data_IF_750602470122
#
_entry.id   IF_750602470122
#
_cell.length_a   1.000
_cell.length_b   1.000
_cell.length_c   1.000
_cell.angle_alpha   90.00
_cell.angle_beta   90.00
_cell.angle_gamma   90.00
#
_symmetry.space_group_name_H-M   'P 1'
#
loop_
_entity.id
_entity.type
_entity.pdbx_description
1 polymer ?
#
# COMPACT_ATOMS: atom_id res chain seq x y z
N UNK A 1 -3.37 25.92 -29.95
CA UNK A 1 -4.58 25.66 -29.69
C UNK A 1 -4.04 24.68 -28.44
N UNK A 2 -4.24 24.68 -27.10
CA UNK A 2 -4.24 23.88 -25.92
C UNK A 2 -5.48 23.33 -25.60
N UNK A 3 -6.07 22.09 -26.59
CA UNK A 3 -7.34 21.11 -25.28
C UNK A 3 -6.67 21.48 -23.94
N UNK A 4 -8.26 21.92 -23.37
CA UNK A 4 -8.32 22.41 -22.41
C UNK A 4 -8.16 20.93 -21.49
N UNK A 5 -6.74 20.65 -20.61
CA UNK A 5 -6.89 19.24 -19.76
C UNK A 5 -7.98 19.60 -18.67
N UNK A 6 -9.14 18.66 -18.74
CA UNK A 6 -10.42 18.94 -17.94
C UNK A 6 -10.52 18.35 -16.39
N UNK A 7 -9.29 16.78 -16.89
CA UNK A 7 -9.31 15.82 -15.25
C UNK A 7 -7.88 15.30 -15.21
N UNK A 8 -7.23 15.67 -14.07
CA UNK A 8 -6.45 15.36 -13.16
C UNK A 8 -6.01 13.92 -14.08
N UNK A 9 -6.67 12.89 -13.51
CA UNK A 9 -6.58 11.56 -14.09
C UNK A 9 -7.81 10.80 -14.19
N UNK A 10 -8.00 9.32 -14.47
CA UNK A 10 -9.13 8.78 -14.61
C UNK A 10 -9.84 8.75 -13.11
N UNK A 11 -9.61 8.58 -12.09
CA UNK A 11 -9.95 8.43 -10.55
C UNK A 11 -10.97 9.85 -10.40
N UNK A 12 -10.25 11.37 -10.94
CA UNK A 12 -10.75 12.03 -10.78
C UNK A 12 -12.11 12.56 -11.82
N UNK A 13 -12.00 12.06 -12.80
CA UNK A 13 -13.23 11.73 -13.56
C UNK A 13 -14.04 10.77 -13.29
N UNK A 14 -13.81 9.84 -12.66
CA UNK A 14 -14.92 8.81 -12.17
C UNK A 14 -15.72 9.45 -10.87
N UNK A 15 -15.27 10.30 -10.15
CA UNK A 15 -16.26 11.28 -9.25
C UNK A 15 -16.80 12.39 -9.54
N UNK A 16 -16.12 13.01 -10.68
CA UNK A 16 -17.26 14.03 -11.34
C UNK A 16 -18.36 13.38 -11.56
N UNK A 17 -17.99 12.03 -12.74
CA UNK A 17 -19.22 11.26 -13.24
C UNK A 17 -20.25 10.56 -11.99
N UNK A 18 -19.72 10.72 -11.18
CA UNK A 18 -20.65 9.82 -9.64
C UNK A 18 -21.25 10.61 -9.41
N UNK A 19 -20.84 12.09 -9.29
CA UNK A 19 -21.87 12.94 -8.86
C UNK A 19 -23.11 13.16 -9.63
N UNK A 20 -22.97 12.81 -10.94
CA UNK A 20 -24.23 12.70 -12.07
C UNK A 20 -24.91 12.17 -11.48
N UNK A 21 -24.56 10.67 -11.33
CA UNK A 21 -25.54 9.91 -11.14
C UNK A 21 -25.56 9.63 -9.95
N UNK A 22 -25.44 10.60 -8.92
CA UNK A 22 -25.94 10.10 -7.38
C UNK A 22 -27.76 9.94 -7.07
N UNK A 23 -28.61 9.93 -8.33
CA UNK A 23 -29.53 9.17 -8.33
C UNK A 23 -29.78 7.93 -7.97
N UNK A 24 -28.86 7.00 -8.45
CA UNK A 24 -28.75 5.73 -8.80
C UNK A 24 -28.27 5.06 -7.14
N UNK A 25 -28.38 6.06 -6.06
CA UNK A 25 -27.13 5.67 -4.58
C UNK A 25 -28.25 4.91 -4.02
N UNK A 26 -27.28 3.55 -3.97
CA UNK A 26 -28.00 2.76 -2.95
C UNK A 26 -29.00 1.52 -3.39
N UNK A 27 -29.42 1.75 -4.74
CA UNK A 27 -30.35 1.09 -5.28
C UNK A 27 -29.88 -0.43 -5.52
N UNK A 28 -30.55 -1.39 -5.15
CA UNK A 28 -30.40 -2.71 -5.38
C UNK A 28 -29.72 -3.56 -6.41
N UNK A 29 -30.62 -2.73 -7.36
CA UNK A 29 -31.02 -3.24 -9.01
C UNK A 29 -30.07 -2.38 -9.96
N UNK A 30 -28.87 -1.92 -9.25
CA UNK A 30 -27.95 -1.40 -10.09
C UNK A 30 -26.43 -2.00 -10.05
N UNK A 31 -26.11 -2.40 -10.84
CA UNK A 31 -24.62 -2.90 -11.41
C UNK A 31 -23.58 -2.44 -12.27
N UNK A 32 -22.52 -1.46 -12.16
CA UNK A 32 -21.35 -0.67 -12.79
C UNK A 32 -20.73 -2.29 -13.01
N UNK A 33 -20.54 -1.61 -15.01
CA UNK A 33 -19.91 -2.63 -15.78
C UNK A 33 -18.89 -1.31 -16.48
N UNK A 34 -17.58 -2.15 -16.33
CA UNK A 34 -16.06 -0.98 -16.74
C UNK A 34 -15.96 -1.99 -18.13
N UNK A 35 -15.53 -0.84 -19.21
CA UNK A 35 -15.23 -1.55 -20.09
C UNK A 35 -13.73 -1.58 -20.41
N UNK A 36 -12.77 -3.07 -20.39
CA UNK A 36 -11.18 -2.55 -19.80
C UNK A 36 -10.62 -2.02 -21.04
N UNK A 37 -9.50 -1.74 -20.81
CA UNK A 37 -8.64 -1.66 -19.22
C UNK A 37 -9.15 -0.22 -18.96
N UNK A 38 -8.95 1.38 -19.72
CA UNK A 38 -9.22 2.23 -18.99
C UNK A 38 -10.78 2.87 -18.47
N UNK A 39 -11.90 2.08 -18.45
CA UNK A 39 -12.64 2.94 -17.69
C UNK A 39 -12.68 1.55 -16.39
N UNK A 40 -12.11 1.17 -16.05
CA UNK A 40 -12.09 0.28 -14.97
C UNK A 40 -11.88 1.25 -13.54
N UNK A 41 -10.78 1.84 -13.73
CA UNK A 41 -10.36 3.17 -12.41
C UNK A 41 -11.71 4.14 -12.67
N UNK A 42 -12.24 4.44 -13.86
CA UNK A 42 -13.66 5.53 -13.62
C UNK A 42 -14.59 4.41 -13.37
N UNK A 43 -14.83 3.89 -13.70
CA UNK A 43 -16.04 2.49 -13.23
C UNK A 43 -15.86 1.97 -11.71
N UNK A 44 -14.68 2.19 -10.90
CA UNK A 44 -14.85 2.02 -9.31
C UNK A 44 -15.16 2.97 -8.58
N UNK A 45 -14.56 4.54 -9.26
CA UNK A 45 -14.94 5.48 -7.84
C UNK A 45 -16.69 5.74 -8.85
N UNK A 46 -17.05 5.49 -9.97
CA UNK A 46 -18.61 5.34 -10.04
C UNK A 46 -19.36 4.43 -9.06
N UNK A 47 -18.42 2.78 -9.13
CA UNK A 47 -20.08 1.94 -8.42
C UNK A 47 -19.55 2.35 -6.50
N UNK A 48 -17.94 2.40 -6.17
CA UNK A 48 -18.00 2.91 -5.15
C UNK A 48 -18.50 4.09 -4.11
N UNK A 49 -19.11 5.08 -4.94
CA UNK A 49 -19.89 6.18 -4.66
C UNK A 49 -21.37 6.22 -4.93
N UNK A 50 -21.50 5.16 -5.63
CA UNK A 50 -23.03 4.75 -5.70
C UNK A 50 -23.34 3.97 -4.71
N UNK A 51 -21.95 3.15 -4.12
CA UNK A 51 -22.49 1.21 -3.11
C UNK A 51 -23.16 0.47 -4.23
N UNK A 52 -22.89 -0.24 -5.64
CA UNK A 52 -22.96 -0.66 -6.60
C UNK A 52 -22.26 -1.36 -6.53
N UNK A 53 -22.61 -2.85 -7.18
CA UNK A 53 -21.01 -3.92 -7.78
C UNK A 53 -20.44 -2.89 -8.81
N UNK A 54 -19.23 -3.64 -9.03
CA UNK A 54 -18.65 -3.44 -9.72
C UNK A 54 -18.10 -4.66 -10.38
N UNK A 55 -18.01 -4.67 -12.35
CA UNK A 55 -17.09 -5.76 -12.44
C UNK A 55 -16.80 -5.31 -13.86
N UNK A 56 -16.11 -6.30 -14.67
CA UNK A 56 -15.27 -5.74 -15.76
C UNK A 56 -16.13 -6.48 -16.73
N UNK A 57 -17.08 -5.91 -17.94
CA UNK A 57 -17.54 -6.14 -19.37
C UNK A 57 -16.71 -6.19 -20.17
N UNK A 58 -15.70 -7.63 -20.89
CA UNK A 58 -15.17 -7.37 -21.59
C UNK A 58 -15.88 -7.97 -23.26
N UNK A 59 -15.58 -7.03 -24.18
CA UNK A 59 -15.84 -6.87 -25.40
C UNK A 59 -14.97 -6.95 -26.47
N UNK A 60 -15.35 -7.85 -27.70
CA UNK A 60 -13.99 -7.60 -28.81
C UNK A 60 -14.98 -7.58 -29.80
N UNK A 61 -15.00 -6.76 -31.22
CA UNK A 61 -15.09 -6.32 -32.42
C UNK A 61 -14.99 -7.94 -33.26
N UNK A 62 -16.12 -8.12 -34.01
CA UNK A 62 -15.77 -8.81 -34.99
C UNK A 62 -15.33 -8.49 -36.32
N UNK A 63 -14.26 -7.98 -37.01
CA UNK A 63 -14.48 -7.18 -37.99
C UNK A 63 -13.17 -8.16 -38.65
N UNK A 64 -13.11 -8.49 -40.73
CA UNK A 64 -12.68 -9.14 -41.62
C UNK A 64 -11.32 -9.19 -41.54
N UNK A 65 -10.37 -9.61 -41.68
CA UNK A 65 -9.37 -9.59 -41.37
C UNK A 65 -8.36 -8.38 -42.58
N UNK A 66 -9.35 -8.28 -43.71
CA UNK A 66 -8.93 -7.32 -44.65
C UNK A 66 -9.25 -5.61 -44.49
N UNK A 67 -10.63 -5.88 -43.11
CA UNK A 67 -11.08 -4.37 -43.03
C UNK A 67 -11.24 -4.19 -41.42
N UNK A 68 -10.10 -3.90 -40.76
CA UNK A 68 -9.83 -4.45 -39.40
C UNK A 68 -10.64 -3.33 -38.54
N UNK A 69 -11.04 -1.94 -39.00
CA UNK A 69 -11.61 -0.89 -38.47
C UNK A 69 -13.18 -1.00 -39.20
N UNK A 70 -13.99 -2.00 -39.93
CA UNK A 70 -15.19 -1.82 -39.82
C UNK A 70 -15.71 -3.73 -39.28
N UNK A 71 -16.10 -3.34 -37.88
CA UNK A 71 -17.02 -4.07 -37.40
C UNK A 71 -18.33 -4.72 -38.09
N UNK A 72 -18.11 -6.07 -38.12
CA UNK A 72 -19.27 -6.46 -38.43
C UNK A 72 -20.23 -7.16 -37.52
N UNK A 73 -18.99 -7.24 -36.26
CA UNK A 73 -19.99 -8.35 -35.19
C UNK A 73 -19.15 -8.05 -34.18
N UNK A 74 -20.18 -8.30 -32.77
CA UNK A 74 -19.25 -8.27 -31.28
C UNK A 74 -19.23 -9.40 -30.73
N UNK A 75 -18.57 -9.91 -30.13
CA UNK A 75 -18.48 -11.17 -28.56
C UNK A 75 -18.22 -10.12 -27.46
N UNK A 76 -19.33 -10.67 -26.57
CA UNK A 76 -18.43 -10.23 -25.48
C UNK A 76 -18.71 -11.24 -23.95
N UNK A 77 -19.18 -10.64 -22.94
CA UNK A 77 -18.55 -11.63 -21.60
C UNK A 77 -20.26 -11.92 -21.72
N UNK A 78 -19.72 -13.17 -20.95
CA UNK A 78 -21.18 -14.16 -20.96
C UNK A 78 -21.56 -14.98 -22.13
N UNK A 79 -20.63 -15.29 -23.30
CA UNK A 79 -20.53 -15.71 -24.42
C UNK A 79 -21.48 -15.30 -25.54
N UNK A 80 -21.88 -14.06 -24.94
CA UNK A 80 -22.69 -13.14 -26.02
C UNK A 80 -22.35 -13.13 -27.50
N UNK A 81 -22.92 -13.40 -28.67
CA UNK A 81 -22.17 -13.10 -30.13
C UNK A 81 -23.48 -12.22 -31.12
N UNK A 82 -23.40 -11.02 -31.26
CA UNK A 82 -23.86 -10.28 -32.09
C UNK A 82 -23.28 -9.93 -33.12
N UNK A 83 -23.96 -10.14 -34.53
CA UNK A 83 -24.07 -9.51 -36.06
C UNK A 83 -24.27 -8.79 -36.27
N UNK A 84 -23.81 -7.94 -37.57
CA UNK A 84 -24.56 -7.04 -37.94
C UNK A 84 -25.13 -7.51 -39.54
N UNK A 85 -25.90 -7.82 -39.88
CA UNK A 85 -26.68 -9.01 -41.20
C UNK A 85 -26.36 -7.76 -41.91
N UNK A 86 -26.69 -6.69 -42.02
CA UNK A 86 -26.43 -5.43 -43.30
C UNK A 86 -24.71 -5.20 -43.53
N UNK A 87 -24.00 -5.04 -42.62
CA UNK A 87 -22.71 -4.94 -42.87
C UNK A 87 -22.20 -6.27 -43.50
N UNK A 88 -22.29 -7.40 -42.75
CA UNK A 88 -21.75 -8.40 -43.12
C UNK A 88 -22.27 -8.92 -44.98
N UNK A 89 -23.40 -8.44 -45.44
CA UNK A 89 -24.05 -8.43 -46.63
C UNK A 89 -22.97 -7.23 -47.24
N UNK A 90 -22.91 -6.39 -46.72
CA UNK A 90 -22.40 -4.98 -47.61
C UNK A 90 -20.97 -5.48 -47.82
N UNK A 91 -20.14 -6.16 -47.40
CA UNK A 91 -18.90 -6.36 -46.99
C UNK A 91 -18.65 -8.09 -47.58
N UNK A 92 -19.49 -8.05 -47.94
CA UNK A 92 -19.53 -9.66 -48.62
C UNK A 92 -18.39 -10.66 -47.59
N UNK A 93 -19.24 -10.54 -46.60
CA UNK A 93 -18.30 -11.64 -45.42
C UNK A 93 -18.75 -12.86 -45.70
N UNK A 94 -17.77 -13.51 -45.72
CA UNK A 94 -18.46 -15.21 -45.43
C UNK A 94 -18.82 -15.83 -44.41
N UNK A 95 -19.29 -17.21 -44.16
CA UNK A 95 -19.73 -17.63 -42.98
C UNK A 95 -18.05 -18.31 -42.04
N UNK A 96 -17.40 -18.90 -43.30
CA UNK A 96 -16.49 -18.91 -42.70
C UNK A 96 -15.18 -18.19 -41.91
N UNK A 97 -15.30 -16.59 -42.55
CA UNK A 97 -14.57 -15.80 -41.94
C UNK A 97 -14.60 -15.44 -40.98
N UNK A 98 -16.38 -15.21 -40.76
CA UNK A 98 -16.53 -14.74 -39.70
C UNK A 98 -16.76 -15.81 -38.64
N UNK A 99 -16.47 -16.84 -38.87
CA UNK A 99 -16.42 -18.25 -37.88
C UNK A 99 -15.18 -18.56 -36.96
N UNK A 100 -13.75 -18.34 -38.05
CA UNK A 100 -12.30 -17.86 -38.02
C UNK A 100 -11.99 -16.50 -37.17
N UNK A 101 -12.67 -15.15 -37.16
CA UNK A 101 -12.86 -14.18 -36.64
C UNK A 101 -13.32 -14.33 -35.08
N UNK A 102 -14.42 -15.10 -35.13
CA UNK A 102 -15.26 -15.08 -33.87
C UNK A 102 -14.23 -16.72 -32.68
N UNK A 103 -13.52 -17.38 -33.74
CA UNK A 103 -13.11 -18.68 -32.97
C UNK A 103 -12.00 -17.65 -32.14
N UNK A 104 -10.99 -16.92 -32.81
CA UNK A 104 -10.05 -15.97 -32.60
C UNK A 104 -10.53 -15.36 -31.82
N UNK A 105 -11.19 -14.28 -31.52
CA UNK A 105 -11.79 -13.16 -31.00
C UNK A 105 -12.19 -13.46 -29.35
N UNK A 106 -12.64 -15.41 -29.62
CA UNK A 106 -13.17 -15.94 -28.42
C UNK A 106 -12.41 -16.27 -27.81
N UNK A 107 -10.88 -16.43 -27.85
CA UNK A 107 -9.74 -17.45 -27.23
C UNK A 107 -9.31 -15.75 -26.26
N UNK A 108 -8.99 -15.14 -27.36
CA UNK A 108 -8.67 -13.76 -26.45
C UNK A 108 -9.69 -12.94 -25.24
N UNK A 109 -10.93 -13.13 -25.55
CA UNK A 109 -11.67 -12.61 -24.51
C UNK A 109 -12.25 -13.61 -23.63
N UNK A 110 -11.77 -14.82 -23.38
CA UNK A 110 -11.85 -16.21 -21.87
C UNK A 110 -10.62 -15.83 -21.88
N UNK A 111 -9.44 -15.48 -22.30
CA UNK A 111 -8.21 -15.19 -21.14
C UNK A 111 -7.95 -13.65 -20.23
N UNK A 112 -9.52 -12.86 -21.20
CA UNK A 112 -9.03 -11.43 -20.56
C UNK A 112 -9.72 -11.42 -19.15
N UNK A 113 -11.15 -12.32 -19.38
CA UNK A 113 -12.33 -12.81 -18.29
C UNK A 113 -11.57 -13.28 -17.08
N UNK A 114 -10.66 -14.78 -17.38
CA UNK A 114 -10.23 -15.39 -16.77
C UNK A 114 -8.87 -14.27 -15.67
N UNK A 115 -8.00 -13.47 -16.74
CA UNK A 115 -7.23 -12.87 -15.79
C UNK A 115 -7.62 -11.76 -14.90
N UNK A 116 -8.85 -11.38 -15.40
CA UNK A 116 -9.38 -10.05 -14.33
C UNK A 116 -10.66 -11.00 -13.39
N UNK A 117 -11.42 -11.67 -13.40
CA UNK A 117 -12.16 -12.32 -12.54
C UNK A 117 -11.59 -13.31 -11.74
N UNK A 118 -10.24 -13.66 -11.86
CA UNK A 118 -10.09 -15.01 -11.09
C UNK A 118 -10.39 -15.43 -10.17
N UNK A 119 -11.49 -16.44 -11.60
CA UNK A 119 -12.52 -17.63 -10.70
C UNK A 119 -13.83 -16.83 -10.07
N UNK A 120 -14.09 -15.46 -10.22
CA UNK A 120 -15.68 -15.04 -9.73
C UNK A 120 -16.59 -15.37 -11.61
N UNK A 121 -17.78 -15.71 -10.61
CA UNK A 121 -18.42 -15.56 -11.71
C UNK A 121 -18.91 -14.22 -12.19
N UNK A 122 -19.50 -14.02 -13.42
CA UNK A 122 -19.99 -12.54 -13.70
C UNK A 122 -21.57 -12.13 -12.95
N UNK A 123 -21.42 -11.27 -12.91
CA UNK A 123 -22.81 -10.54 -12.24
C UNK A 123 -23.81 -11.03 -13.06
N UNK A 124 -25.33 -11.11 -12.50
CA UNK A 124 -26.86 -11.34 -13.09
C UNK A 124 -26.92 -9.51 -13.52
N UNK A 125 -27.15 -9.64 -14.26
CA UNK A 125 -27.58 -8.49 -14.92
C UNK A 125 -29.39 -8.28 -15.47
N UNK A 126 -29.88 -9.00 -15.66
CA UNK A 126 -30.80 -9.41 -15.87
C UNK A 126 -32.18 -8.27 -15.24
N UNK A 127 -33.09 -8.16 -15.85
CA UNK A 127 -34.05 -6.95 -14.77
C UNK A 127 -33.46 -6.03 -14.10
N UNK A 128 -31.92 -5.67 -14.37
CA UNK A 128 -31.48 -4.74 -13.40
C UNK A 128 -30.83 -3.43 -14.31
N UNK A 129 -30.86 -2.23 -13.50
CA UNK A 129 -30.23 -1.14 -14.30
C UNK A 129 -28.33 -1.11 -14.24
N UNK A 130 -28.44 -1.23 -15.57
CA UNK A 130 -26.91 -1.40 -15.53
C UNK A 130 -26.21 -0.27 -16.32
N UNK A 131 -25.05 0.36 -15.60
CA UNK A 131 -24.21 1.66 -15.96
C UNK A 131 -22.90 0.76 -16.61
N UNK A 132 -22.88 1.00 -17.87
CA UNK A 132 -21.57 1.01 -18.49
C UNK A 132 -20.88 1.70 -18.67
N UNK A 133 -19.49 2.04 -18.19
CA UNK A 133 -18.40 2.71 -18.03
C UNK A 133 -16.97 2.77 -18.95
N UNK A 134 -16.61 3.87 -19.23
CA UNK A 134 -15.33 3.43 -19.77
C UNK A 134 -14.51 5.15 -19.66
N UNK A 135 -13.40 5.10 -20.11
CA UNK A 135 -12.35 6.23 -19.55
C UNK A 135 -12.61 7.72 -20.97
N UNK A 136 -13.47 7.61 -21.78
CA UNK A 136 -14.19 8.49 -22.61
C UNK A 136 -14.30 7.31 -24.13
N UNK A 137 -14.87 8.42 -25.07
CA UNK A 137 -15.64 7.48 -26.20
C UNK A 137 -14.93 8.68 -27.29
N UNK A 138 -13.94 7.99 -28.45
CA UNK A 138 -13.73 8.50 -29.71
C UNK A 138 -15.16 8.52 -30.34
N UNK A 139 -14.93 7.16 -30.83
CA UNK A 139 -16.54 6.87 -31.99
C UNK A 139 -17.30 6.18 -31.32
N UNK A 140 -17.53 6.08 -29.91
CA UNK A 140 -18.29 5.04 -29.35
C UNK A 140 -18.15 3.49 -29.95
N UNK A 141 -17.62 3.36 -31.05
CA UNK A 141 -17.90 1.56 -31.67
C UNK A 141 -17.33 0.63 -30.88
N UNK A 142 -16.57 0.57 -30.01
CA UNK A 142 -16.53 -0.20 -28.50
C UNK A 142 -17.93 -0.55 -28.11
N UNK A 143 -18.13 1.05 -27.12
CA UNK A 143 -19.28 1.03 -26.46
C UNK A 143 -20.78 0.46 -27.07
N UNK A 144 -21.06 0.51 -28.27
CA UNK A 144 -22.21 0.06 -29.18
C UNK A 144 -22.00 -1.48 -29.13
N UNK A 145 -21.03 -1.71 -29.62
CA UNK A 145 -20.36 -3.07 -29.49
C UNK A 145 -20.79 -4.04 -27.60
N UNK A 146 -20.71 -3.06 -26.82
CA UNK A 146 -20.90 -3.59 -25.24
C UNK A 146 -22.44 -3.71 -25.51
N UNK A 147 -23.27 -2.33 -25.64
CA UNK A 147 -24.39 -2.19 -25.46
C UNK A 147 -25.22 -3.52 -26.70
N UNK A 148 -24.66 -3.50 -27.36
CA UNK A 148 -25.67 -4.65 -28.35
C UNK A 148 -25.61 -5.80 -27.38
N UNK A 149 -24.63 -5.98 -26.81
CA UNK A 149 -24.22 -7.56 -26.00
C UNK A 149 -24.88 -7.83 -24.98
N UNK A 150 -25.36 -5.88 -24.11
CA UNK A 150 -25.83 -6.51 -23.08
C UNK A 150 -27.40 -6.26 -22.99
N UNK A 151 -27.72 -5.57 -24.28
CA UNK A 151 -29.09 -5.53 -24.69
C UNK A 151 -29.71 -7.38 -24.77
N UNK A 152 -28.71 -8.63 -24.99
CA UNK A 152 -29.44 -9.76 -25.23
C UNK A 152 -29.38 -10.33 -23.86
N UNK A 153 -28.84 -9.90 -22.94
CA UNK A 153 -28.76 -10.37 -21.29
C UNK A 153 -29.78 -9.76 -20.47
N UNK A 154 -31.05 -9.03 -21.15
CA UNK A 154 -32.30 -8.44 -20.87
C UNK A 154 -32.16 -7.70 -19.82
N UNK A 155 -31.50 -6.97 -19.56
CA UNK A 155 -31.38 -5.50 -18.46
C UNK A 155 -32.98 -4.93 -18.65
N UNK A 156 -33.44 -4.21 -17.56
CA UNK A 156 -34.03 -3.63 -17.38
C UNK A 156 -34.09 -1.95 -17.78
N UNK A 157 -32.94 -1.60 -17.26
CA UNK A 157 -32.80 -0.20 -17.94
C UNK A 157 -30.89 0.00 -18.13
N UNK A 158 -30.62 0.36 -19.32
CA UNK A 158 -29.03 0.56 -19.79
C UNK A 158 -28.51 2.42 -19.55
N UNK A 159 -27.64 2.45 -19.28
CA UNK A 159 -26.81 3.67 -18.92
C UNK A 159 -25.41 3.46 -18.76
N UNK A 160 -25.81 5.01 -19.98
CA UNK A 160 -23.83 5.25 -20.50
C UNK A 160 -23.56 6.35 -19.65
N UNK A 161 -22.09 5.97 -18.86
CA UNK A 161 -21.31 7.14 -18.01
C UNK A 161 -20.03 7.08 -18.30
N UNK A 162 -19.70 8.14 -19.19
CA UNK A 162 -18.64 8.37 -19.94
C UNK A 162 -18.14 9.88 -19.44
N UNK A 163 -16.54 10.40 -19.00
CA UNK A 163 -15.87 11.75 -18.92
C UNK A 163 -16.01 12.32 -19.76
N UNK A 164 -15.84 11.92 -20.88
CA UNK A 164 -15.41 12.96 -22.27
C UNK A 164 -15.80 11.88 -23.28
N UNK A 165 -16.83 12.53 -24.68
CA UNK A 165 -17.12 12.60 -25.70
C UNK A 165 -17.69 13.22 -26.64
N UNK A 166 -17.54 13.35 -28.08
CA UNK A 166 -18.16 14.43 -29.11
C UNK A 166 -19.51 14.33 -29.14
N UNK A 167 -19.89 15.72 -28.67
CA UNK A 167 -21.51 15.61 -28.80
C UNK A 167 -22.45 14.41 -29.76
N UNK A 168 -22.23 14.67 -30.77
CA UNK A 168 -22.55 14.05 -31.64
C UNK A 168 -22.63 12.34 -31.59
N UNK A 169 -21.45 11.77 -30.98
CA UNK A 169 -21.19 10.30 -30.26
C UNK A 169 -22.33 9.92 -29.02
N UNK A 170 -22.52 11.09 -28.09
CA UNK A 170 -24.00 11.18 -27.11
C UNK A 170 -24.54 10.89 -27.75
N UNK A 171 -25.29 12.11 -28.54
CA UNK A 171 -26.53 12.22 -29.17
C UNK A 171 -26.68 10.65 -29.95
N UNK A 172 -26.01 9.98 -30.71
CA UNK A 172 -26.40 8.98 -31.43
C UNK A 172 -26.75 7.34 -30.60
N UNK A 173 -25.59 7.66 -29.40
CA UNK A 173 -25.84 6.59 -28.12
C UNK A 173 -26.99 7.08 -26.76
N UNK A 174 -27.87 8.23 -27.48
CA UNK A 174 -28.96 8.79 -26.62
C UNK A 174 -30.17 7.98 -27.22
N UNK A 175 -29.98 7.36 -28.62
CA UNK A 175 -31.28 7.11 -29.56
C UNK A 175 -31.07 5.42 -28.98
N UNK A 176 -29.96 4.79 -28.28
CA UNK A 176 -29.91 3.34 -28.25
C UNK A 176 -30.43 2.93 -26.72
N UNK A 177 -29.87 3.81 -25.57
CA UNK A 177 -29.84 3.68 -24.00
C UNK A 177 -31.20 4.65 -23.45
N UNK A 178 -31.30 3.84 -22.18
CA UNK A 178 -32.34 4.81 -21.27
C UNK A 178 -31.50 5.81 -20.93
N UNK A 179 -30.66 5.96 -20.67
CA UNK A 179 -29.53 7.30 -20.28
C UNK A 179 -28.21 7.88 -20.90
N UNK A 180 -27.95 8.43 -21.33
CA UNK A 180 -26.47 9.01 -21.37
C UNK A 180 -25.81 10.19 -20.26
N UNK A 181 -24.94 10.00 -19.59
CA UNK A 181 -24.17 10.79 -18.88
C UNK A 181 -22.91 11.16 -19.28
N UNK A 182 -22.58 12.09 -19.87
CA UNK A 182 -21.73 12.44 -20.06
C UNK A 182 -20.99 14.51 -19.65
N UNK A 183 -19.58 14.19 -18.62
CA UNK A 183 -19.18 15.02 -17.76
C UNK A 183 -18.74 15.89 -18.41
N UNK A 184 -18.08 15.66 -20.05
CA UNK A 184 -17.85 16.93 -21.13
C UNK A 184 -17.73 16.94 -22.15
N UNK A 185 -18.31 17.75 -23.12
CA UNK A 185 -18.38 17.48 -24.30
C UNK A 185 -17.03 18.39 -24.99
N UNK A 186 -16.00 18.06 -24.92
CA UNK A 186 -15.26 19.24 -25.73
C UNK A 186 -14.48 19.03 -27.08
N UNK A 187 -14.76 20.76 -27.49
CA UNK A 187 -15.02 20.94 -29.47
C UNK A 187 -13.51 22.04 -29.09
N UNK A 188 -12.48 21.22 -30.32
CA UNK A 188 -12.89 20.02 -31.20
C UNK A 188 -12.06 18.61 -30.15
N UNK A 189 -12.96 17.61 -30.30
CA UNK A 189 -12.60 16.41 -30.11
C UNK A 189 -11.38 15.48 -30.93
N UNK A 190 -10.34 15.61 -30.51
CA UNK A 190 -9.06 14.23 -31.27
C UNK A 190 -9.36 13.33 -30.41
N UNK A 191 -8.71 13.27 -29.48
CA UNK A 191 -8.84 11.63 -28.62
C UNK A 191 -9.26 12.04 -27.01
N UNK A 192 -9.62 11.29 -26.46
CA UNK A 192 -9.93 10.87 -25.07
C UNK A 192 -8.33 11.33 -23.83
N UNK A 193 -7.39 10.90 -24.60
CA UNK A 193 -6.49 11.27 -23.91
C UNK A 193 -5.62 12.80 -23.29
N UNK A 194 -6.59 13.72 -24.61
CA UNK A 194 -6.69 14.64 -24.35
C UNK A 194 -7.48 15.97 -23.16
N UNK A 195 -8.54 15.30 -22.67
CA UNK A 195 -9.43 15.58 -21.33
C UNK A 195 -8.68 15.41 -20.22
N UNK A 196 -7.20 14.83 -20.09
CA UNK A 196 -6.73 13.85 -18.84
C UNK A 196 -5.12 14.68 -19.15
N UNK A 197 -4.55 14.89 -17.64
CA UNK A 197 -3.57 15.52 -17.18
C UNK A 197 -2.45 14.47 -17.41
N UNK A 198 -2.81 13.63 -16.37
CA UNK A 198 -2.22 11.71 -16.80
C UNK A 198 -3.08 10.98 -17.33
N UNK A 199 -2.55 10.63 -18.36
CA UNK A 199 -3.38 9.19 -19.47
C UNK A 199 -2.46 8.02 -19.50
N UNK A 200 -1.88 7.62 -18.45
CA UNK A 200 -0.78 6.42 -18.31
C UNK A 200 -1.69 5.17 -18.69
N UNK A 201 -1.09 4.06 -19.19
CA UNK A 201 -1.43 3.04 -19.67
C UNK A 201 -2.31 2.36 -18.39
N UNK A 202 -3.61 2.00 -18.23
CA UNK A 202 -3.78 1.38 -17.05
C UNK A 202 -3.88 -0.22 -17.50
N UNK A 203 -3.10 -1.00 -16.57
CA UNK A 203 -2.35 -2.06 -16.54
C UNK A 203 -3.51 -3.56 -15.79
N UNK A 204 -2.62 -4.46 -16.55
CA UNK A 204 -3.54 -5.28 -15.83
C UNK A 204 -3.92 -5.43 -14.31
N UNK A 205 -2.91 -5.75 -13.39
CA UNK A 205 -2.68 -5.76 -12.03
C UNK A 205 -3.59 -4.70 -11.68
N UNK A 206 -3.53 -3.33 -12.08
CA UNK A 206 -4.17 -2.19 -11.55
C UNK A 206 -6.09 -2.47 -11.70
N UNK A 207 -5.90 -3.22 -13.04
CA UNK A 207 -7.54 -3.49 -13.39
C UNK A 207 -7.94 -4.78 -11.98
N UNK A 208 -6.82 -6.10 -11.89
CA UNK A 208 -7.39 -6.86 -10.39
C UNK A 208 -7.53 -5.56 -9.09
N UNK A 209 -6.40 -5.33 -8.93
CA UNK A 209 -6.68 -4.45 -7.94
C UNK A 209 -8.09 -3.40 -7.25
N UNK A 210 -8.47 -2.91 -8.87
CA UNK A 210 -9.51 -2.17 -8.23
C UNK A 210 -11.15 -2.95 -8.55
N UNK A 211 -10.74 -4.26 -8.95
CA UNK A 211 -11.98 -5.07 -9.33
C UNK A 211 -11.74 -5.54 -7.94
N UNK A 212 -11.11 -6.11 -7.10
CA UNK A 212 -10.95 -7.01 -5.52
C UNK A 212 -11.83 -6.10 -4.60
N UNK A 213 -11.44 -4.67 -4.56
CA UNK A 213 -11.74 -3.71 -3.96
C UNK A 213 -13.41 -3.59 -3.68
N UNK A 214 -13.45 -3.38 -2.31
CA UNK A 214 -15.01 -2.96 -1.95
C UNK A 214 -16.18 -2.23 -2.56
N UNK A 215 -16.84 -2.19 -3.50
CA UNK A 215 -17.71 -0.98 -3.87
C UNK A 215 -18.61 -0.60 -3.37
N UNK A 216 -19.28 -2.06 -2.79
CA UNK A 216 -20.97 -1.55 -2.20
C UNK A 216 -20.57 -1.78 -0.69
N UNK A 217 -20.37 -0.75 -0.21
CA UNK A 217 -20.68 -0.62 1.45
C UNK A 217 -21.36 -2.16 2.07
N UNK A 218 -20.72 -3.22 3.35
CA UNK A 218 -21.54 -3.76 3.38
C UNK A 218 -23.05 -3.99 3.94
N UNK A 219 -23.68 -4.11 3.57
CA UNK A 219 -25.04 -4.44 3.67
C UNK A 219 -24.76 -4.99 5.11
N UNK A 220 -25.65 -4.44 6.28
CA UNK A 220 -25.67 -4.92 7.62
C UNK A 220 -26.36 -6.29 7.72
N UNK A 221 -27.14 -6.97 6.08
CA UNK A 221 -27.48 -8.20 5.83
C UNK A 221 -26.69 -9.58 6.19
N UNK A 222 -25.61 -9.17 6.03
CA UNK A 222 -24.62 -10.31 6.89
C UNK A 222 -24.52 -9.91 7.89
N UNK A 223 -25.27 -10.28 9.08
CA UNK A 223 -24.77 -10.61 10.20
C UNK A 223 -23.51 -10.28 10.40
N UNK A 224 -22.44 -9.72 11.05
CA UNK A 224 -21.00 -9.87 11.09
C UNK A 224 -21.03 -11.16 12.20
N UNK A 225 -21.25 -12.73 11.30
CA UNK A 225 -21.26 -13.49 11.94
C UNK A 225 -20.28 -13.16 13.38
N UNK A 226 -21.09 -13.57 14.18
CA UNK A 226 -20.68 -12.47 15.56
C UNK A 226 -18.83 -12.34 15.77
N UNK A 227 -18.66 -11.46 15.29
CA UNK A 227 -17.05 -10.75 15.31
C UNK A 227 -16.19 -11.51 16.69
N UNK A 228 -16.65 -11.60 17.47
CA UNK A 228 -16.37 -12.88 18.92
C UNK A 228 -16.29 -13.93 18.38
N UNK A 229 -17.27 -14.89 17.69
CA UNK A 229 -17.45 -16.22 17.02
C UNK A 229 -15.87 -16.40 15.54
N UNK A 230 -16.12 -15.15 14.89
CA UNK A 230 -14.87 -15.04 13.91
C UNK A 230 -13.67 -15.16 14.59
N UNK A 231 -13.52 -14.21 15.54
CA UNK A 231 -11.85 -14.16 15.93
C UNK A 231 -11.67 -15.59 16.91
N UNK A 232 -12.95 -16.22 17.58
CA UNK A 232 -12.74 -17.53 18.06
C UNK A 232 -12.38 -18.43 17.34
N UNK A 233 -13.03 -18.59 15.72
CA UNK A 233 -12.75 -19.51 15.01
C UNK A 233 -11.26 -19.42 14.46
N UNK A 234 -10.44 -17.87 15.04
CA UNK A 234 -9.38 -17.87 13.75
C UNK A 234 -8.21 -17.74 14.90
N UNK A 235 -8.79 -17.79 16.44
CA UNK A 235 -7.58 -17.12 17.51
C UNK A 235 -6.46 -18.76 17.85
N UNK A 236 -5.55 -18.40 18.11
CA UNK A 236 -4.62 -19.82 18.83
C UNK A 236 -5.06 -19.05 20.02
N UNK A 237 -5.41 -20.77 20.83
CA UNK A 237 -5.56 -20.41 22.68
C UNK A 237 -3.88 -19.96 22.97
N UNK A 238 -3.72 -19.14 23.55
CA UNK A 238 -2.65 -19.07 24.33
C UNK A 238 -2.74 -18.62 25.94
N UNK A 239 -2.97 -19.85 26.52
CA UNK A 239 -3.54 -19.47 28.29
C UNK A 239 -2.89 -18.82 29.08
N UNK A 240 -1.36 -19.20 28.76
CA UNK A 240 -0.16 -18.48 29.49
C UNK A 240 0.21 -17.44 29.11
N UNK A 241 -0.44 -16.29 28.08
CA UNK A 241 -0.40 -15.17 27.47
C UNK A 241 0.56 -15.32 26.14
N UNK A 242 1.11 -16.71 26.07
CA UNK A 242 1.58 -16.88 24.75
C UNK A 242 1.24 -17.74 24.20
N UNK A 243 1.29 -18.00 22.81
CA UNK A 243 1.01 -19.59 21.77
C UNK A 243 2.70 -20.51 22.14
N UNK A 244 2.39 -21.25 21.99
CA UNK A 244 3.74 -22.60 22.18
C UNK A 244 4.60 -22.33 20.88
N UNK A 245 5.43 -22.62 20.99
CA UNK A 245 6.91 -22.47 20.33
C UNK A 245 6.58 -22.63 18.99
N UNK A 246 6.09 -24.00 18.75
CA UNK A 246 5.65 -24.37 17.14
C UNK A 246 5.06 -23.60 16.52
N UNK A 247 3.92 -23.25 17.14
CA UNK A 247 2.63 -22.45 16.71
C UNK A 247 3.70 -20.66 16.30
N UNK A 248 4.46 -20.31 17.07
CA UNK A 248 5.26 -19.08 17.28
C UNK A 248 6.34 -19.09 15.94
N UNK A 249 6.89 -20.32 15.68
CA UNK A 249 7.75 -20.76 14.59
C UNK A 249 7.01 -20.84 13.67
N UNK A 250 5.67 -21.32 13.17
CA UNK A 250 4.65 -20.87 12.36
C UNK A 250 4.46 -20.19 12.27
N UNK A 251 3.56 -19.04 12.61
CA UNK A 251 3.39 -17.39 12.75
C UNK A 251 4.73 -16.72 12.15
N UNK A 252 6.30 -16.77 12.57
CA UNK A 252 7.37 -16.37 11.95
C UNK A 252 7.58 -17.02 10.70
N UNK A 253 7.70 -17.93 10.07
CA UNK A 253 7.96 -18.45 9.05
C UNK A 253 9.44 -17.99 8.90
N UNK A 254 9.39 -17.81 7.74
CA UNK A 254 11.20 -17.25 7.28
C UNK A 254 11.36 -15.76 7.52
N UNK A 255 10.50 -15.07 8.48
CA UNK A 255 10.81 -13.65 8.43
C UNK A 255 12.43 -13.27 9.15
N UNK A 256 13.12 -12.08 8.50
CA UNK A 256 13.74 -11.79 9.14
C UNK A 256 13.65 -10.74 9.64
N UNK A 257 12.09 -9.87 10.07
CA UNK A 257 12.30 -8.96 11.11
C UNK A 257 10.78 -9.63 11.74
N UNK A 258 10.93 -9.56 12.96
CA UNK A 258 9.57 -9.55 14.01
C UNK A 258 9.39 -8.75 14.67
N UNK A 259 8.40 -8.55 14.59
CA UNK A 259 7.79 -6.66 15.95
C UNK A 259 7.01 -7.40 16.60
N UNK A 260 7.47 -7.05 17.58
CA UNK A 260 6.87 -7.67 19.18
C UNK A 260 6.22 -6.36 19.71
N UNK A 261 5.01 -5.65 19.27
CA UNK A 261 4.42 -5.08 20.47
C UNK A 261 3.65 -4.76 21.42
N UNK A 262 3.43 -3.91 22.52
CA UNK A 262 2.71 -4.26 23.64
C UNK A 262 1.93 -3.45 23.80
N UNK A 263 0.28 -4.23 24.42
CA UNK A 263 -0.66 -3.31 24.65
C UNK A 263 -0.58 -1.49 25.83
N UNK A 264 0.71 -2.08 26.66
CA UNK A 264 0.78 -1.10 27.88
C UNK A 264 1.85 -0.96 28.30
N UNK A 265 2.73 -0.64 28.25
CA UNK A 265 3.46 -0.55 29.28
C UNK A 265 3.90 -0.63 30.78
N UNK A 266 4.65 -1.44 31.45
CA UNK A 266 4.32 -1.65 33.10
C UNK A 266 3.52 -2.63 33.49
N UNK A 267 2.93 -3.52 32.40
CA UNK A 267 2.45 -4.77 32.78
C UNK A 267 3.06 -5.91 32.72
N UNK A 268 3.41 -6.81 33.61
CA UNK A 268 4.41 -7.50 33.45
C UNK A 268 4.02 -8.75 32.92
N UNK A 269 2.67 -9.63 32.52
CA UNK A 269 2.93 -10.36 31.24
C UNK A 269 3.24 -9.97 30.24
N UNK A 270 3.19 -8.69 29.43
CA UNK A 270 3.34 -8.31 28.43
C UNK A 270 5.14 -8.46 28.34
N UNK A 271 6.11 -7.65 29.63
CA UNK A 271 7.44 -7.72 29.41
C UNK A 271 7.84 -9.66 29.71
N UNK A 272 7.51 -10.46 30.06
CA UNK A 272 7.24 -11.94 30.09
C UNK A 272 7.01 -12.80 28.82
N UNK A 273 6.05 -12.15 28.38
CA UNK A 273 5.67 -12.98 26.79
C UNK A 273 6.78 -12.50 25.84
N UNK A 274 7.13 -11.05 26.13
CA UNK A 274 7.88 -10.61 24.62
C UNK A 274 9.78 -11.35 25.30
N UNK A 275 9.93 -11.31 26.38
CA UNK A 275 11.30 -11.90 26.42
C UNK A 275 11.00 -13.19 26.52
N UNK A 276 10.23 -14.31 26.57
CA UNK A 276 10.32 -15.55 26.14
C UNK A 276 9.99 -15.65 24.84
N UNK A 277 9.03 -14.80 23.91
CA UNK A 277 9.28 -14.87 22.48
C UNK A 277 10.43 -14.51 21.78
N UNK A 278 11.00 -13.93 22.09
CA UNK A 278 12.42 -13.08 21.98
C UNK A 278 13.78 -14.13 22.22
N UNK A 279 13.66 -14.59 23.53
CA UNK A 279 14.39 -16.08 23.72
C UNK A 279 14.65 -16.57 22.56
N UNK A 280 13.65 -17.43 22.44
CA UNK A 280 12.90 -18.67 21.43
C UNK A 280 13.40 -18.37 19.97
N UNK A 281 13.19 -16.92 19.92
CA UNK A 281 13.55 -16.58 18.15
C UNK A 281 15.47 -16.39 18.11
N UNK A 282 15.87 -15.98 19.16
CA UNK A 282 17.30 -16.16 19.36
C UNK A 282 17.96 -17.47 19.23
N UNK A 283 17.23 -18.45 20.23
CA UNK A 283 18.27 -19.87 20.46
C UNK A 283 17.61 -20.48 19.01
N UNK A 284 16.68 -20.73 18.07
CA UNK A 284 16.37 -21.63 17.64
C UNK A 284 15.80 -21.09 16.11
N UNK A 285 15.98 -19.49 15.90
CA UNK A 285 15.53 -18.91 14.95
C UNK A 285 16.56 -17.92 14.05
N UNK A 286 17.46 -17.91 15.14
CA UNK A 286 18.84 -17.52 14.98
C UNK A 286 18.59 -15.72 14.42
N UNK A 287 17.86 -15.61 15.58
CA UNK A 287 17.83 -13.96 15.72
C UNK A 287 19.15 -13.39 16.18
N UNK A 288 20.11 -12.23 16.09
CA UNK A 288 20.56 -11.32 16.30
C UNK A 288 20.92 -10.53 16.38
N UNK A 289 19.63 -9.91 16.35
CA UNK A 289 19.25 -8.75 17.07
C UNK A 289 18.34 -8.20 17.38
N UNK A 290 18.24 -7.55 18.90
CA UNK A 290 17.27 -7.57 19.45
C UNK A 290 17.14 -5.33 19.36
N UNK A 291 15.95 -5.13 18.93
CA UNK A 291 15.66 -3.24 19.01
C UNK A 291 14.53 -2.71 19.63
N UNK A 292 14.79 -2.21 20.56
CA UNK A 292 13.44 -1.58 21.49
C UNK A 292 13.53 -0.21 21.37
N UNK A 293 12.19 0.25 21.46
CA UNK A 293 11.85 1.95 21.69
C UNK A 293 12.74 2.04 22.77
N UNK A 294 13.53 2.59 22.88
CA UNK A 294 14.21 3.10 24.07
C UNK A 294 15.50 4.13 23.35
N UNK A 295 15.98 4.73 23.89
CA UNK A 295 17.02 6.34 23.55
C UNK A 295 18.49 4.97 23.71
N UNK A 296 18.79 5.55 22.00
CA UNK A 296 20.10 4.46 21.74
C UNK A 296 21.41 4.67 22.94
N UNK A 297 21.75 5.69 23.51
CA UNK A 297 23.01 5.59 24.31
C UNK A 297 22.62 5.00 25.28
N UNK A 298 21.18 4.71 25.78
CA UNK A 298 20.89 3.92 26.48
C UNK A 298 21.20 2.02 26.84
N UNK A 299 20.36 1.91 25.62
CA UNK A 299 20.16 0.51 24.67
C UNK A 299 21.80 0.02 24.55
N UNK A 300 22.48 1.23 24.35
CA UNK A 300 23.94 0.86 23.73
C UNK A 300 24.75 0.35 24.60
N UNK A 301 24.66 0.76 26.48
CA UNK A 301 25.41 0.73 27.94
C UNK A 301 24.92 -0.81 27.91
N UNK A 302 23.26 -1.34 27.22
CA UNK A 302 23.08 -2.72 27.66
C UNK A 302 23.99 -3.51 26.93
N UNK A 303 23.81 -3.01 25.28
CA UNK A 303 24.58 -3.99 24.06
C UNK A 303 26.26 -4.19 24.77
N UNK A 304 26.40 -2.84 25.66
CA UNK A 304 28.22 -3.52 25.62
C UNK A 304 28.18 -3.99 26.82
N UNK A 305 27.54 -4.61 27.85
CA UNK A 305 27.06 -5.59 28.72
C UNK A 305 26.47 -6.58 28.01
N UNK A 306 25.44 -7.05 27.20
CA UNK A 306 25.45 -8.17 26.98
C UNK A 306 26.52 -8.85 26.10
N UNK A 307 27.45 -7.98 25.14
CA UNK A 307 28.58 -8.42 24.80
C UNK A 307 29.65 -8.47 25.20
N UNK A 308 29.75 -8.34 26.71
CA UNK A 308 30.83 -8.53 27.88
C UNK A 308 32.23 -7.74 27.50
N UNK A 309 32.10 -6.63 26.83
CA UNK A 309 32.37 -5.06 26.99
C UNK A 309 32.79 -4.20 27.55
N UNK A 310 31.46 -4.36 28.50
CA UNK A 310 31.22 -3.19 29.60
C UNK A 310 32.26 -3.32 30.42
N UNK A 311 32.77 -2.92 32.02
CA UNK A 311 32.50 -2.50 32.62
C UNK A 311 31.70 -2.67 33.94
N UNK A 312 30.29 -2.52 33.81
CA UNK A 312 29.28 -3.29 34.46
C UNK A 312 29.15 -4.65 34.57
N UNK A 313 29.47 -4.65 36.07
CA UNK A 313 28.85 -6.05 36.87
C UNK A 313 27.37 -7.07 36.75
N UNK A 314 26.76 -6.35 36.98
CA UNK A 314 25.18 -6.47 37.20
C UNK A 314 24.07 -5.78 35.81
N UNK A 315 22.65 -6.92 35.58
CA UNK A 315 21.66 -5.76 34.73
C UNK A 315 21.12 -5.02 35.48
N UNK A 316 21.53 -4.62 36.60
CA UNK A 316 21.03 -3.37 36.91
C UNK A 316 21.55 -2.22 37.05
N UNK A 317 23.11 -2.35 36.82
CA UNK A 317 24.06 -1.19 36.56
C UNK A 317 24.10 -0.81 35.09
N UNK A 318 23.47 -1.59 34.46
CA UNK A 318 23.63 -1.64 32.67
C UNK A 318 22.63 -0.83 32.59
N UNK A 319 21.51 -1.34 33.18
CA UNK A 319 20.21 -0.54 32.90
C UNK A 319 20.17 0.77 33.92
N UNK A 320 21.22 0.89 34.54
CA UNK A 320 20.61 2.56 35.29
C UNK A 320 20.68 3.68 34.25
N UNK A 321 21.32 3.50 33.51
CA UNK A 321 21.40 4.54 32.34
C UNK A 321 19.78 5.02 31.92
N UNK A 322 19.05 3.75 31.78
CA UNK A 322 17.80 4.41 31.73
C UNK A 322 16.29 5.10 33.10
N UNK A 323 16.86 6.65 32.80
CA UNK A 323 16.68 7.43 33.54
C UNK A 323 15.33 8.45 32.92
N UNK A 324 15.04 8.48 31.89
CA UNK A 324 14.25 9.66 31.56
C UNK A 324 13.21 8.91 31.52
N UNK A 325 12.74 7.97 31.73
CA UNK A 325 10.97 7.25 31.67
C UNK A 325 11.29 6.32 33.38
N UNK A 326 10.34 6.44 33.75
CA UNK A 326 9.75 5.71 35.40
C UNK A 326 10.40 4.36 35.70
N UNK A 327 11.10 4.04 36.63
CA UNK A 327 12.27 3.02 37.05
C UNK A 327 11.28 1.74 36.38
N UNK A 328 10.16 1.53 36.32
CA UNK A 328 9.40 0.08 36.33
C UNK A 328 9.27 0.02 34.76
N UNK A 329 9.41 1.14 33.71
CA UNK A 329 9.35 0.57 32.59
C UNK A 329 10.82 -0.02 31.43
N UNK A 330 11.56 0.17 32.57
CA UNK A 330 13.03 -0.59 31.46
C UNK A 330 13.75 -1.42 32.61
N UNK A 331 13.61 -0.78 34.01
CA UNK A 331 14.48 -1.38 35.08
C UNK A 331 13.51 -1.84 35.92
N UNK A 332 12.76 -3.01 35.38
CA UNK A 332 12.07 -4.20 35.92
C UNK A 332 13.09 -5.47 35.96
N UNK A 333 12.44 -6.42 36.83
CA UNK A 333 12.78 -7.38 36.92
C UNK A 333 12.54 -8.34 35.90
N UNK A 334 11.80 -8.29 34.99
CA UNK A 334 12.07 -9.12 33.68
C UNK A 334 13.22 -8.72 33.08
N UNK A 335 13.12 -7.32 32.53
CA UNK A 335 13.94 -6.74 31.37
C UNK A 335 15.76 -7.30 32.25
N UNK A 336 15.49 -7.20 33.35
CA UNK A 336 16.97 -7.03 34.34
C UNK A 336 17.28 -9.12 34.29
N UNK A 337 16.54 -9.60 34.11
CA UNK A 337 16.58 -11.31 33.82
C UNK A 337 16.56 -11.53 32.87
N UNK A 338 16.22 -11.23 31.98
CA UNK A 338 16.32 -10.98 29.96
C UNK A 338 17.54 -10.48 30.07
N UNK A 339 17.97 -9.28 29.84
CA UNK A 339 19.67 -8.66 29.42
C UNK A 339 20.74 -9.50 30.04
N UNK A 340 20.38 -10.48 31.52
CA UNK A 340 21.25 -11.10 32.14
C UNK A 340 21.60 -12.67 31.43
N UNK A 341 20.40 -12.90 30.90
CA UNK A 341 20.09 -14.60 30.16
C UNK A 341 21.21 -14.17 28.64
N UNK A 342 20.72 -12.66 28.42
CA UNK A 342 21.31 -12.57 27.07
C UNK A 342 22.51 -12.17 27.23
N UNK A 343 23.56 -11.98 28.27
CA UNK A 343 24.82 -11.52 28.25
C UNK A 343 25.35 -13.01 28.44
N UNK A 344 24.66 -14.20 29.39
CA UNK A 344 24.86 -15.07 29.36
C UNK A 344 25.22 -16.43 27.79
N UNK A 345 24.02 -16.32 27.10
CA UNK A 345 23.91 -16.76 26.01
C UNK A 345 24.73 -16.16 24.78
N UNK A 346 25.54 -15.05 24.79
CA UNK A 346 26.09 -14.30 23.99
C UNK A 346 27.59 -15.09 24.51
N UNK A 347 28.00 -15.75 25.73
CA UNK A 347 29.23 -15.74 26.50
C UNK A 347 29.75 -16.91 25.32
N UNK A 348 28.54 -17.85 25.21
CA UNK A 348 29.01 -19.00 24.20
C UNK A 348 28.49 -19.02 22.84
N UNK A 349 28.08 -17.51 21.63
CA UNK A 349 27.64 -17.49 20.52
C UNK A 349 28.18 -16.98 20.19
N UNK A 350 28.58 -17.19 18.65
CA UNK A 350 29.06 -16.54 17.39
C UNK A 350 28.25 -16.82 15.95
N UNK A 351 27.71 -15.50 15.75
CA UNK A 351 28.06 -14.55 16.46
C UNK A 351 27.45 -14.10 17.84
N UNK A 352 27.47 -13.03 17.96
CA UNK A 352 26.95 -12.46 19.38
C UNK A 352 25.78 -11.20 19.16
N UNK A 353 24.67 -11.59 19.77
CA UNK A 353 23.09 -11.08 19.42
C UNK A 353 23.67 -9.47 20.34
N UNK A 354 23.34 -8.61 19.33
CA UNK A 354 23.04 -7.11 20.03
C UNK A 354 21.75 -6.82 20.78
N UNK A 355 21.59 -5.53 21.57
CA UNK A 355 20.98 -4.72 21.86
C UNK A 355 20.88 -3.56 21.74
N UNK A 356 19.96 -3.02 20.75
CA UNK A 356 19.90 -1.70 20.16
C UNK A 356 18.87 -0.96 20.06
N UNK A 357 18.60 0.11 20.53
CA UNK A 357 17.90 1.66 20.86
C UNK A 357 17.12 2.30 19.52
N UNK A 358 16.11 2.10 19.21
CA UNK A 358 15.60 2.69 18.22
C UNK A 358 14.69 4.53 18.56
N UNK A 359 14.85 4.40 20.06
CA UNK A 359 14.76 6.25 20.00
C UNK A 359 15.83 6.89 19.94
N UNK A 360 15.43 7.87 19.31
CA UNK A 360 16.18 9.35 19.21
C UNK A 360 15.76 10.84 20.07
N UNK A 361 14.98 10.33 21.21
CA UNK A 361 14.67 11.37 22.50
C UNK A 361 15.51 12.15 23.27
N UNK A 362 16.73 10.96 23.57
CA UNK A 362 17.77 11.78 24.04
C UNK A 362 18.86 12.67 23.73
N UNK A 363 18.29 13.69 22.97
CA UNK A 363 19.46 14.54 22.03
C UNK A 363 20.29 14.93 22.62
N UNK A 364 20.05 15.45 24.02
CA UNK A 364 21.30 16.28 24.38
C UNK A 364 22.31 14.90 25.06
N UNK A 365 21.77 13.65 25.46
CA UNK A 365 22.38 13.12 25.59
C UNK A 365 23.63 12.23 24.54
N UNK A 366 22.44 12.05 23.89
CA UNK A 366 23.04 11.57 21.95
C UNK A 366 24.46 12.83 22.06
N UNK A 367 24.58 13.86 21.94
CA UNK A 367 25.13 14.98 21.89
C UNK A 367 26.73 14.80 22.66
N UNK A 368 26.30 14.29 24.31
CA UNK A 368 27.10 14.25 25.26
C UNK A 368 28.39 12.73 24.65
N UNK A 369 27.69 11.82 24.33
CA UNK A 369 27.89 10.77 23.91
C UNK A 369 29.15 11.12 22.07
N UNK A 370 28.48 11.66 21.05
CA UNK A 370 29.57 11.92 20.47
C UNK A 370 30.57 13.08 21.05
N UNK A 371 30.30 13.64 21.75
CA UNK A 371 31.45 14.86 22.00
C UNK A 371 32.56 14.17 23.20
N UNK A 372 31.96 13.00 23.82
CA UNK A 372 32.87 12.60 24.99
C UNK A 372 34.09 11.27 23.50
N UNK A 373 33.33 10.52 22.84
CA UNK A 373 33.60 9.98 21.75
C UNK A 373 34.88 10.83 21.25
N UNK A 374 34.96 12.32 20.98
CA UNK A 374 35.43 12.96 20.30
C UNK A 374 37.06 13.42 21.19
N UNK A 375 36.64 13.78 22.11
CA UNK A 375 37.50 13.72 23.42
C UNK A 375 38.70 12.88 23.71
N UNK A 376 38.24 11.71 23.39
CA UNK A 376 39.06 10.96 23.58
C UNK A 376 40.12 10.33 22.54
N UNK A 377 39.34 10.99 21.14
CA UNK A 377 39.69 10.44 20.02
C UNK A 377 40.92 11.68 19.12
N UNK A 378 40.00 13.01 18.90
CA UNK A 378 40.36 14.12 18.17
C UNK A 378 39.39 14.96 19.24
N UNK A 379 39.96 15.52 19.92
CA UNK A 379 40.23 16.71 20.94
C UNK A 379 39.52 18.20 20.04
N UNK A 380 40.27 18.21 18.95
CA UNK A 380 40.39 19.26 17.70
C UNK A 380 38.37 19.39 17.15
N UNK A 381 38.05 17.86 16.96
CA UNK A 381 36.85 17.71 16.49
C UNK A 381 35.90 17.78 17.38
N UNK A 382 36.40 17.41 18.93
CA UNK A 382 35.42 17.11 19.92
C UNK A 382 34.88 18.87 20.28
N UNK A 383 35.76 20.11 19.87
CA UNK A 383 35.21 21.61 20.27
C UNK A 383 34.73 21.97 19.05
N UNK A 384 34.49 21.46 18.06
CA UNK A 384 33.78 21.88 16.97
C UNK A 384 32.34 20.94 16.97
N UNK A 385 32.40 19.81 17.31
CA UNK A 385 31.08 19.37 17.92
C UNK A 385 30.83 20.28 18.67
N UNK A 386 31.08 20.94 19.75
CA UNK A 386 30.59 21.23 21.10
C UNK A 386 30.28 22.71 20.28
N UNK A 387 30.77 23.68 19.48
CA UNK A 387 30.40 24.90 18.79
C UNK A 387 29.19 24.60 17.98
N UNK A 388 29.51 23.33 17.25
CA UNK A 388 28.11 22.97 15.95
C UNK A 388 26.63 22.82 17.27
N UNK A 389 26.40 22.16 18.31
CA UNK A 389 25.99 22.25 19.25
C UNK A 389 25.25 22.78 19.93
N UNK A 390 25.98 24.61 20.30
CA UNK A 390 25.39 25.05 20.67
C UNK A 390 23.99 25.49 20.43
N UNK A 391 23.71 25.41 19.08
CA UNK A 391 22.55 25.95 18.96
C UNK A 391 21.59 25.40 19.68
N UNK A 392 21.77 23.92 20.06
CA UNK A 392 20.39 23.63 21.04
C UNK A 392 20.39 24.14 22.50
N UNK A 393 21.53 24.91 22.50
CA UNK A 393 21.34 25.62 23.92
C UNK A 393 20.21 26.35 24.33
N UNK A 394 19.50 27.04 23.45
CA UNK A 394 18.13 27.57 23.13
C UNK A 394 17.37 27.09 24.03
N UNK A 395 17.12 25.70 23.47
CA UNK A 395 16.07 24.80 24.04
C UNK A 395 16.37 23.94 24.95
N UNK A 396 15.51 23.61 25.54
CA UNK A 396 15.68 23.25 27.28
C UNK A 396 15.66 21.72 27.08
N UNK A 397 14.73 20.79 26.02
CA UNK A 397 14.13 19.92 25.64
C UNK A 397 13.78 19.92 24.57
N UNK A 398 13.84 18.26 23.78
CA UNK A 398 13.85 17.71 22.12
C UNK A 398 12.62 18.25 22.09
N UNK A 399 11.31 18.41 22.79
CA UNK A 399 9.78 18.87 22.34
C UNK A 399 9.52 20.14 22.24
N UNK A 400 10.50 21.35 22.62
CA UNK A 400 10.47 22.61 22.24
C UNK A 400 11.09 22.46 21.78
N UNK A 401 12.17 22.33 20.82
CA UNK A 401 12.86 22.27 19.70
C UNK A 401 12.20 21.97 18.64
N UNK A 402 11.52 20.97 18.75
CA UNK A 402 10.60 19.84 17.52
C UNK A 402 9.34 21.10 17.12
N UNK A 403 9.00 21.92 18.26
CA UNK A 403 7.73 22.59 18.40
C UNK A 403 8.11 24.27 17.41
N UNK A 404 9.33 24.45 17.81
CA UNK A 404 10.06 25.67 17.86
C UNK A 404 10.16 25.62 16.12
N UNK A 405 10.74 24.34 15.30
CA UNK A 405 11.18 24.37 14.14
C UNK A 405 9.50 23.97 13.00
N UNK A 406 8.92 23.26 13.76
CA UNK A 406 7.44 22.89 12.94
C UNK A 406 6.74 24.16 12.95
N UNK A 407 6.59 25.07 14.13
CA UNK A 407 5.76 26.22 13.69
C UNK A 407 7.09 27.40 13.38
N UNK A 408 7.89 27.35 12.89
CA UNK A 408 8.80 28.78 12.66
C UNK A 408 9.21 29.35 13.83
N UNK A 409 9.19 29.33 14.67
CA UNK A 409 9.44 29.93 15.75
C UNK A 409 10.93 30.32 16.27
N UNK A 410 11.49 29.21 15.73
CA UNK A 410 13.24 29.24 15.93
C UNK A 410 13.84 28.82 14.23
N UNK A 411 15.02 29.39 14.89
CA UNK A 411 16.16 28.47 13.54
C UNK A 411 16.65 27.19 13.83
N UNK A 412 16.33 25.98 12.75
CA UNK A 412 16.91 25.15 12.60
C UNK A 412 17.80 24.78 13.17
N UNK A 413 18.30 23.46 13.90
CA UNK A 413 19.75 23.20 14.34
C UNK A 413 20.26 22.13 13.01
N UNK A 414 19.53 21.97 12.21
CA UNK A 414 19.63 20.48 10.89
C UNK A 414 21.34 20.86 10.27
N UNK A 415 21.67 22.11 9.85
CA UNK A 415 22.62 22.50 9.10
C UNK A 415 23.98 21.70 9.74
N UNK A 416 24.27 22.35 11.23
CA UNK A 416 24.86 22.08 11.95
C UNK A 416 25.21 20.54 12.75
N UNK A 417 24.17 19.82 12.71
CA UNK A 417 24.21 18.55 13.22
C UNK A 417 24.24 17.68 11.80
N UNK A 418 24.03 17.83 10.47
CA UNK A 418 24.47 17.49 9.55
C UNK A 418 26.06 17.35 9.11
N UNK A 419 26.31 18.36 9.18
CA UNK A 419 27.56 18.61 9.03
C UNK A 419 28.61 18.57 9.85
N UNK A 420 28.11 17.77 11.28
CA UNK A 420 28.29 17.05 12.12
C UNK A 420 28.42 15.56 11.97
N UNK A 421 27.85 14.95 11.72
CA UNK A 421 27.84 13.78 11.20
C UNK A 421 28.67 13.56 9.68
N UNK A 422 28.61 14.40 8.70
CA UNK A 422 29.35 14.57 7.79
C UNK A 422 30.75 14.40 8.09
N UNK A 423 31.14 15.08 9.06
CA UNK A 423 32.33 15.50 9.79
C UNK A 423 33.17 13.59 10.16
N UNK A 424 31.89 13.10 11.22
CA UNK A 424 32.05 12.23 12.27
C UNK A 424 32.66 10.55 10.84
N UNK A 425 31.86 10.84 9.36
CA UNK A 425 31.60 9.68 9.04
C UNK A 425 33.43 9.69 8.13
N UNK A 426 33.83 11.52 7.66
CA UNK A 426 34.95 11.50 7.13
C UNK A 426 36.41 10.73 7.95
N UNK A 427 36.26 11.09 9.12
CA UNK A 427 36.80 10.59 10.18
C UNK A 427 36.95 9.43 10.46
N UNK A 428 35.75 8.59 10.50
CA UNK A 428 35.97 6.96 10.33
C UNK A 428 36.41 6.60 8.94
N UNK A 429 35.87 7.23 8.02
CA UNK A 429 36.69 6.67 6.60
C UNK A 429 38.15 7.00 7.04
N UNK A 430 39.06 7.72 7.51
CA UNK A 430 40.52 8.26 7.72
C UNK A 430 40.84 6.97 8.58
N UNK A 431 39.95 6.86 9.41
CA UNK A 431 40.76 5.67 10.48
C UNK A 431 40.86 4.03 10.04
N UNK A 432 39.46 3.72 9.48
CA UNK A 432 39.82 2.47 8.41
C UNK A 432 40.72 2.34 7.52
N UNK A 433 41.59 3.74 6.75
CA UNK A 433 42.85 3.29 5.89
C UNK A 433 43.60 3.59 7.19
N UNK A 434 43.75 3.49 8.49
CA UNK A 434 45.21 3.76 8.62
C UNK A 434 45.16 2.61 9.70
N UNK A 435 44.29 2.00 10.55
CA UNK A 435 44.31 1.01 11.54
C UNK A 435 43.47 -0.78 11.38
N UNK A 436 43.45 -0.80 10.23
CA UNK A 436 42.28 -2.17 9.56
C UNK A 436 40.96 -1.80 10.21
N UNK A 437 39.91 -2.88 9.19
CA UNK A 437 38.66 -3.35 9.75
C UNK A 437 38.62 -3.23 11.09
N UNK A 438 38.35 -2.54 12.12
CA UNK A 438 37.31 -1.95 13.61
C UNK A 438 36.37 -2.75 13.40
N UNK A 439 35.91 -3.69 14.16
CA UNK A 439 34.39 -4.50 14.12
C UNK A 439 33.41 -3.44 14.57
N UNK A 440 32.12 -3.46 13.49
CA UNK A 440 31.08 -2.93 13.10
C UNK A 440 30.61 -2.14 14.28
N UNK A 441 30.49 -2.85 15.54
CA UNK A 441 30.09 -2.07 16.80
C UNK A 441 30.91 -0.84 17.12
N UNK A 442 31.94 -0.79 17.14
CA UNK A 442 33.17 0.25 17.37
C UNK A 442 33.04 1.02 16.81
N UNK A 443 32.35 1.41 15.67
CA UNK A 443 32.27 2.53 14.49
C UNK A 443 30.88 3.32 15.02
N UNK A 444 29.96 3.10 15.95
CA UNK A 444 28.89 3.99 16.40
C UNK A 444 29.16 4.60 17.97
#
# INVERSE_FOLDING_TARGET
MRGSKIFQNRREAGRVLAQQLQHHRGRDDVVVLALPRGGVPVGYEVAAALSAPLDVFVVRKLAPPDQPEYAVGAIASGGVVVTNDDAIRALHVTSEDLEAVAEREQKELRRREEAYRNGRRPPEIAGKTVIVVDDGLATGATMTAALRAIDKLEPAQVVVAVPAAPEDTCEELRHRVDEVVCATTPQPFTAVGQSYWDFEQTTDDEVRQLLSAPTVARRAADEPGDAAAAVRRGAVPAPAGIVDDDELFDLVGDARLVLIGEASHGTHEFYAARAHMTRRLIEEKGFQAVAVEGDWPDAYRINRYVRTVSEDRTPAEALDAFRRFPQWMWRNTVVEEFVEWLRTTNADRSPQVGFYGLDLYSMLRSVNEVISYLDARDPAAADRARERYRCFDHFRDEQRYGYAVAFGAGQSCEDEVVQQLVDLQRLDLDMVKRDGMVEDDERF
#
